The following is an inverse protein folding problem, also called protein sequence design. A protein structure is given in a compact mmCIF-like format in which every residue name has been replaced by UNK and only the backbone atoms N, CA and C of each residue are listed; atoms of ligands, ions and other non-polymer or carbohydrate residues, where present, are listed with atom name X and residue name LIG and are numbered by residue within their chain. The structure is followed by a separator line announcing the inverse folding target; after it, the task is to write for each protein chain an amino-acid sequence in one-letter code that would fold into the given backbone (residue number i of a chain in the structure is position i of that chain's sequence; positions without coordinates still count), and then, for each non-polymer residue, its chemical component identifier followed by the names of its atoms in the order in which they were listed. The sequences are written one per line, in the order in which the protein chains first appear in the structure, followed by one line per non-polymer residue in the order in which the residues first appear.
data_IF_538830586923
#
_entry.id   IF_538830586923
#
_cell.length_a   1.000
_cell.length_b   1.000
_cell.length_c   1.000
_cell.angle_alpha   90.00
_cell.angle_beta   90.00
_cell.angle_gamma   90.00
#
_symmetry.space_group_name_H-M   'P 1'
#
loop_
_entity.id
_entity.type
_entity.pdbx_description
1 polymer ?
#
# COMPACT_ATOMS: atom_id res chain seq x y z
N UNK A 1 -11.47 38.84 10.00
CA UNK A 1 -10.23 37.97 9.48
C UNK A 1 -9.82 36.96 10.24
N UNK A 2 -9.67 35.90 10.19
CA UNK A 2 -9.49 34.89 10.60
C UNK A 2 -8.02 34.92 10.81
N UNK A 3 -7.52 34.85 11.64
CA UNK A 3 -6.09 34.98 11.91
C UNK A 3 -5.25 33.37 11.13
N UNK A 4 -3.67 33.42 11.13
CA UNK A 4 -3.44 32.80 9.96
C UNK A 4 -3.21 31.85 10.79
N UNK A 5 -3.92 30.38 10.25
CA UNK A 5 -3.80 28.90 11.05
C UNK A 5 -2.20 28.60 10.90
N UNK A 6 -1.32 28.83 12.35
CA UNK A 6 -0.29 28.42 12.69
C UNK A 6 -0.76 26.71 12.68
N UNK A 7 -0.04 26.12 11.57
CA UNK A 7 -0.07 24.81 11.68
C UNK A 7 1.11 24.30 12.39
N UNK A 8 1.03 23.82 13.30
CA UNK A 8 1.98 22.97 14.35
C UNK A 8 2.94 22.71 13.59
N UNK A 9 4.27 22.63 13.80
CA UNK A 9 5.15 22.32 13.56
C UNK A 9 5.14 21.33 13.19
N UNK A 10 5.64 20.35 11.74
CA UNK A 10 5.26 18.69 11.93
C UNK A 10 6.91 18.21 12.06
N UNK A 11 7.88 18.53 12.79
CA UNK A 11 8.30 18.22 13.51
C UNK A 11 7.84 16.76 14.51
N UNK A 12 7.63 15.99 14.20
CA UNK A 12 7.28 14.71 14.77
C UNK A 12 8.26 13.83 14.52
N UNK A 13 8.54 13.69 15.75
CA UNK A 13 9.86 13.01 16.25
C UNK A 13 9.46 11.20 16.96
N UNK A 14 8.82 11.48 17.00
CA UNK A 14 7.52 10.00 17.53
C UNK A 14 7.77 8.93 16.37
N UNK A 15 8.72 7.97 16.88
CA UNK A 15 9.37 6.77 15.78
C UNK A 15 8.08 6.03 16.20
N UNK A 16 7.79 5.68 14.42
CA UNK A 16 6.92 4.06 15.10
C UNK A 16 7.58 2.99 13.76
N UNK A 17 6.89 1.66 13.61
CA UNK A 17 6.83 0.91 12.63
C UNK A 17 6.33 0.84 11.94
N UNK A 18 6.46 -0.15 10.88
CA UNK A 18 4.93 -0.53 9.58
C UNK A 18 5.79 -2.00 9.06
N UNK A 19 4.89 -2.53 8.72
CA UNK A 19 5.24 -3.53 7.98
C UNK A 19 5.41 -3.21 5.89
N UNK A 20 6.23 -3.52 5.27
CA UNK A 20 6.12 -3.40 3.79
C UNK A 20 6.88 -4.77 3.76
N UNK A 21 6.24 -5.13 2.52
CA UNK A 21 6.55 -6.89 1.93
C UNK A 21 7.19 -7.53 3.05
N UNK A 22 6.21 -7.88 4.38
CA UNK A 22 6.55 -8.76 5.21
C UNK A 22 8.00 -8.33 6.15
N UNK A 23 8.38 -6.89 5.60
CA UNK A 23 9.80 -6.87 6.55
C UNK A 23 9.56 -5.79 7.61
N UNK A 24 9.86 -5.45 9.07
CA UNK A 24 9.36 -4.39 9.87
C UNK A 24 10.15 -3.17 9.23
N UNK A 25 9.32 -2.28 8.83
CA UNK A 25 10.88 -0.82 9.32
C UNK A 25 10.06 0.41 9.50
N UNK A 26 11.28 0.90 10.11
CA UNK A 26 11.06 2.19 11.19
C UNK A 26 10.82 3.55 10.58
N UNK A 27 9.99 4.22 10.67
CA UNK A 27 9.50 5.34 10.23
C UNK A 27 8.72 6.38 11.27
N UNK A 28 8.68 7.72 10.47
CA UNK A 28 8.27 8.75 11.44
C UNK A 28 7.06 9.49 10.72
N UNK A 29 5.78 10.05 11.81
CA UNK A 29 5.12 10.37 11.42
C UNK A 29 4.79 11.64 10.73
N UNK A 30 5.01 11.84 9.21
CA UNK A 30 5.05 13.64 9.50
C UNK A 30 4.13 14.02 8.21
N UNK A 31 3.16 15.47 9.31
CA UNK A 31 2.49 15.94 8.44
C UNK A 31 0.93 14.55 7.72
N UNK A 32 1.01 13.81 8.96
CA UNK A 32 -0.29 12.35 9.16
C UNK A 32 0.20 11.35 7.84
N UNK A 33 1.53 11.36 7.51
CA UNK A 33 1.99 10.16 6.93
C UNK A 33 2.89 9.95 7.51
N UNK A 34 3.39 8.44 7.44
CA UNK A 34 4.45 7.37 7.44
C UNK A 34 5.20 7.46 6.70
N UNK A 35 6.73 8.36 7.01
CA UNK A 35 7.87 8.59 6.42
C UNK A 35 8.95 7.25 6.57
N UNK A 36 9.08 6.02 5.73
CA UNK A 36 10.21 5.11 6.22
C UNK A 36 11.31 5.12 5.77
N UNK A 37 12.17 4.70 6.64
CA UNK A 37 13.70 4.63 6.40
C UNK A 37 14.37 3.95 5.22
N UNK A 38 14.61 5.12 4.12
CA UNK A 38 14.78 4.48 3.09
C UNK A 38 15.93 3.41 2.76
N UNK A 39 17.12 3.64 3.99
CA UNK A 39 17.92 2.22 3.82
C UNK A 39 17.58 1.37 4.73
N UNK A 40 16.81 1.03 5.40
CA UNK A 40 16.01 -0.29 5.85
C UNK A 40 15.32 -0.73 4.29
N UNK A 41 14.64 -0.31 3.77
CA UNK A 41 14.20 -0.53 2.55
C UNK A 41 14.99 -1.22 1.74
N UNK A 42 15.89 -0.56 0.96
CA UNK A 42 16.85 -0.63 -0.20
C UNK A 42 17.57 -1.78 0.53
N UNK A 43 18.11 -2.39 2.12
CA UNK A 43 19.03 -3.05 2.49
C UNK A 43 18.32 -4.28 2.67
N UNK A 44 16.67 -4.83 2.97
CA UNK A 44 16.07 -5.56 3.02
C UNK A 44 15.30 -5.70 2.08
N UNK A 45 14.16 -5.20 1.68
CA UNK A 45 13.10 -5.39 0.33
C UNK A 45 13.83 -5.64 -0.52
N UNK A 46 14.54 -4.49 -1.30
CA UNK A 46 15.03 -3.89 -2.74
C UNK A 46 16.19 -4.53 -2.89
N UNK A 47 17.29 -5.35 -1.75
CA UNK A 47 18.36 -5.63 -1.48
C UNK A 47 18.57 -6.53 -2.86
N UNK A 48 17.93 -7.11 -4.20
CA UNK A 48 17.98 -7.61 -5.17
C UNK A 48 17.85 -6.78 -6.41
N UNK A 49 17.97 -5.61 -6.15
CA UNK A 49 17.89 -4.63 -6.96
C UNK A 49 18.87 -3.68 -6.91
N UNK A 50 19.35 -3.29 -8.26
CA UNK A 50 21.18 -1.73 -8.25
C UNK A 50 19.98 -0.37 -8.08
N UNK A 51 20.68 0.08 -7.37
CA UNK A 51 20.44 1.59 -6.96
C UNK A 51 19.93 2.16 -8.03
N UNK A 52 20.72 1.75 -9.24
CA UNK A 52 19.95 2.74 -10.19
C UNK A 52 19.06 1.88 -10.94
N UNK A 53 18.22 0.67 -10.98
CA UNK A 53 17.38 0.63 -11.15
C UNK A 53 15.97 1.43 -10.57
N UNK A 54 16.25 1.13 -9.09
CA UNK A 54 15.46 1.81 -8.10
C UNK A 54 15.56 3.34 -8.15
N UNK A 55 16.63 3.71 -8.76
CA UNK A 55 16.05 5.17 -9.16
C UNK A 55 15.11 5.56 -9.86
N UNK A 56 15.73 4.84 -11.27
CA UNK A 56 14.69 5.42 -12.65
C UNK A 56 13.24 4.78 -12.22
N UNK A 57 13.05 3.99 -11.50
CA UNK A 57 11.22 3.42 -10.92
C UNK A 57 11.09 4.64 -10.22
N UNK A 58 11.88 5.16 -8.87
CA UNK A 58 11.49 6.59 -8.36
C UNK A 58 11.27 7.56 -9.55
N UNK A 59 12.37 7.82 -10.23
CA UNK A 59 11.93 8.99 -11.41
C UNK A 59 10.68 8.53 -12.43
N UNK A 60 10.14 7.70 -12.61
CA UNK A 60 9.24 7.21 -13.11
C UNK A 60 7.86 7.67 -12.44
N UNK A 61 7.59 7.40 -11.27
CA UNK A 61 6.65 7.19 -10.46
C UNK A 61 6.63 8.30 -9.51
N UNK A 62 7.89 9.56 -10.10
CA UNK A 62 7.51 10.47 -9.12
C UNK A 62 7.36 10.65 -7.81
N UNK A 63 8.52 9.41 -7.03
CA UNK A 63 8.65 9.20 -5.80
C UNK A 63 9.24 10.44 -5.29
N UNK A 64 9.35 11.02 -4.42
CA UNK A 64 10.07 11.96 -3.48
C UNK A 64 10.43 11.53 -2.55
N UNK A 65 11.86 11.16 -2.24
CA UNK A 65 12.60 10.75 -0.66
C UNK A 65 13.01 12.64 -0.43
N UNK A 66 12.72 12.68 0.77
CA UNK A 66 13.47 13.62 1.90
C UNK A 66 14.38 12.89 2.68
N UNK A 67 14.68 14.25 3.37
CA UNK A 67 16.13 13.79 4.35
C UNK A 67 15.37 13.61 5.31
N UNK A 68 16.11 13.04 6.55
CA UNK A 68 15.58 13.15 7.84
C UNK A 68 16.42 14.28 8.48
N UNK A 69 15.83 15.46 9.58
CA UNK A 69 16.63 16.02 10.30
C UNK A 69 17.46 15.47 11.24
N UNK A 70 18.06 16.17 11.50
CA UNK A 70 19.13 16.13 12.55
C UNK A 70 18.63 14.49 14.29
N UNK A 71 17.39 15.55 14.61
CA UNK A 71 16.74 14.78 15.59
C UNK A 71 16.48 13.48 14.75
N UNK A 72 15.43 13.19 13.67
CA UNK A 72 15.54 12.05 13.13
C UNK A 72 16.18 10.83 13.23
N UNK A 73 17.54 11.64 12.73
CA UNK A 73 18.69 11.30 12.36
C UNK A 73 19.19 10.07 13.52
N UNK A 74 19.37 11.23 14.45
CA UNK A 74 19.87 10.57 16.07
C UNK A 74 19.32 9.64 16.47
N UNK A 75 18.03 9.89 16.77
CA UNK A 75 16.64 8.97 17.02
C UNK A 75 16.98 7.22 16.27
N UNK A 76 17.30 7.74 15.26
CA UNK A 76 17.59 6.05 14.06
C UNK A 76 18.53 5.33 14.53
N UNK A 77 19.92 6.49 15.05
CA UNK A 77 21.29 5.54 15.16
C UNK A 77 21.09 5.45 16.69
N UNK A 78 20.47 5.96 17.81
CA UNK A 78 20.32 5.25 19.10
C UNK A 78 19.16 3.99 19.31
N UNK A 79 18.82 4.27 18.20
CA UNK A 79 17.77 2.58 18.30
C UNK A 79 18.78 1.72 17.39
N UNK A 80 19.93 2.03 16.97
CA UNK A 80 20.42 0.68 16.02
C UNK A 80 20.15 0.14 14.99
N UNK A 81 19.39 1.22 14.40
CA UNK A 81 18.79 1.22 12.72
C UNK A 81 19.76 1.90 12.11
N UNK A 82 20.41 2.51 12.21
CA UNK A 82 21.72 2.94 11.31
C UNK A 82 22.67 3.19 11.99
N UNK A 83 24.58 3.06 11.42
CA UNK A 83 25.38 3.53 12.48
C UNK A 83 25.67 4.66 12.75
N UNK A 84 26.26 4.97 13.81
CA UNK A 84 26.62 6.41 13.94
C UNK A 84 27.38 7.14 13.18
N UNK A 85 28.45 6.19 12.60
CA UNK A 85 28.69 7.23 11.14
C UNK A 85 28.40 7.64 9.97
N UNK A 86 27.04 7.16 10.77
CA UNK A 86 25.90 7.33 8.85
C UNK A 86 25.87 9.07 8.66
N UNK A 87 25.98 10.02 7.46
CA UNK A 87 26.16 11.51 8.04
C UNK A 87 24.43 11.83 7.60
N UNK A 88 23.88 10.86 7.02
CA UNK A 88 22.27 11.46 6.01
C UNK A 88 21.65 9.96 6.23
N UNK A 89 20.41 10.26 6.23
CA UNK A 89 19.10 9.09 5.82
C UNK A 89 18.38 9.61 5.04
N UNK A 90 17.97 9.04 3.93
CA UNK A 90 16.75 9.39 3.53
C UNK A 90 15.18 8.97 3.68
N UNK A 91 13.84 9.40 4.01
CA UNK A 91 12.82 8.90 4.25
C UNK A 91 11.76 8.93 2.98
N UNK A 92 11.34 8.14 2.84
CA UNK A 92 9.92 7.46 1.63
C UNK A 92 8.71 7.39 2.28
N UNK A 93 7.67 7.82 1.92
CA UNK A 93 6.30 7.68 2.17
C UNK A 93 5.87 6.28 2.58
N UNK A 94 5.18 5.87 3.41
CA UNK A 94 4.22 4.52 2.72
C UNK A 94 4.10 3.95 1.67
N UNK A 95 3.10 5.42 0.94
CA UNK A 95 2.59 5.21 -0.09
C UNK A 95 3.47 4.74 -1.56
N UNK A 96 4.47 5.74 -1.34
CA UNK A 96 5.29 5.87 -2.63
C UNK A 96 6.37 4.63 -1.92
N UNK A 97 6.56 4.00 -1.25
CA UNK A 97 7.51 2.47 -1.03
C UNK A 97 6.60 1.59 -1.28
N UNK A 98 5.01 1.48 -1.02
CA UNK A 98 4.11 0.18 -1.62
C UNK A 98 4.41 0.33 -3.13
N UNK A 99 4.34 1.37 -3.29
CA UNK A 99 4.07 1.85 -5.07
C UNK A 99 5.34 1.31 -5.81
N UNK A 100 6.49 1.57 -5.14
CA UNK A 100 7.47 1.29 -5.71
C UNK A 100 8.11 0.10 -5.66
N UNK A 101 7.68 -0.82 -4.38
CA UNK A 101 7.60 -2.15 -4.13
C UNK A 101 7.20 -2.80 -5.22
N UNK A 102 5.53 -2.82 -5.34
CA UNK A 102 4.85 -3.17 -6.70
C UNK A 102 5.34 -3.19 -7.90
N UNK A 103 5.80 -2.16 -8.51
CA UNK A 103 6.70 -1.64 -9.88
C UNK A 103 7.75 -2.54 -9.64
N UNK A 104 8.37 -2.80 -9.01
CA UNK A 104 9.93 -3.72 -8.84
C UNK A 104 9.63 -5.01 -8.95
N UNK A 105 8.80 -5.68 -7.48
CA UNK A 105 8.93 -6.87 -7.68
C UNK A 105 7.58 -7.79 -8.71
N UNK A 106 6.98 -6.79 -9.35
CA UNK A 106 5.11 -7.51 -9.68
C UNK A 106 5.09 -6.17 -10.86
N UNK A 107 5.59 -5.58 -11.45
CA UNK A 107 5.53 -4.78 -12.83
C UNK A 107 6.05 -5.31 -13.69
N UNK A 108 7.13 -6.45 -13.84
CA UNK A 108 6.99 -7.04 -15.04
C UNK A 108 7.89 -6.58 -15.72
N UNK A 109 8.73 -5.28 -15.61
CA UNK A 109 9.47 -4.90 -16.81
C UNK A 109 10.97 -5.26 -16.60
N UNK A 110 11.19 -6.17 -15.36
CA UNK A 110 12.75 -6.58 -15.12
C UNK A 110 12.66 -8.33 -14.43
N UNK A 111 13.68 -8.98 -15.21
CA UNK A 111 13.29 -10.18 -14.99
C UNK A 111 13.43 -10.57 -13.16
N UNK A 112 12.31 -11.97 -13.37
CA UNK A 112 11.59 -12.03 -11.99
C UNK A 112 12.15 -12.94 -11.15
N UNK A 113 13.21 -12.50 -10.30
CA UNK A 113 14.14 -13.56 -9.99
C UNK A 113 12.93 -13.69 -8.41
N UNK A 114 12.35 -14.63 -8.66
CA UNK A 114 11.82 -15.38 -7.13
C UNK A 114 9.92 -14.63 -6.97
N UNK A 115 9.48 -14.94 -8.03
CA UNK A 115 7.67 -15.37 -7.90
C UNK A 115 7.16 -15.61 -9.04
N UNK A 116 8.12 -16.90 -9.92
CA UNK A 116 7.15 -17.61 -11.04
C UNK A 116 6.97 -18.79 -10.11
N UNK A 117 6.03 -19.10 -9.54
CA UNK A 117 5.04 -20.57 -9.23
C UNK A 117 4.05 -20.62 -9.90
N UNK A 118 3.71 -20.46 -10.95
CA UNK A 118 2.28 -21.12 -11.24
C UNK A 118 1.38 -21.36 -10.88
N UNK A 119 0.19 -20.53 -10.80
CA UNK A 119 -1.13 -20.51 -10.96
C UNK A 119 -1.77 -20.27 -11.33
N UNK A 120 -1.52 -20.41 -12.32
CA UNK A 120 -2.06 -20.83 -13.70
C UNK A 120 -3.09 -21.78 -13.70
N UNK A 121 -3.93 -21.66 -12.46
CA UNK A 121 -4.96 -22.79 -12.31
C UNK A 121 -6.16 -21.60 -12.98
N UNK A 122 -7.47 -22.06 -13.98
CA UNK A 122 -8.58 -21.27 -14.25
C UNK A 122 -9.41 -22.03 -13.09
N UNK A 123 -9.60 -20.59 -12.22
CA UNK A 123 -10.46 -21.33 -11.24
C UNK A 123 -12.14 -21.29 -11.66
N UNK A 124 -12.49 -22.19 -11.43
CA UNK A 124 -13.99 -22.76 -11.95
C UNK A 124 -14.70 -21.66 -10.90
N UNK A 125 -15.34 -20.85 -11.48
CA UNK A 125 -16.53 -19.63 -10.74
C UNK A 125 -17.00 -20.99 -9.55
N UNK A 126 -16.81 -20.64 -8.44
CA UNK A 126 -18.01 -21.11 -7.35
C UNK A 126 -18.94 -20.32 -7.09
N UNK A 127 -20.27 -21.05 -7.06
CA UNK A 127 -21.69 -20.33 -6.22
C UNK A 127 -21.49 -19.21 -5.57
N UNK A 128 -20.57 -19.13 -5.05
CA UNK A 128 -20.38 -18.25 -3.57
C UNK A 128 -19.45 -17.20 -4.34
N UNK A 129 -18.55 -16.93 -5.34
CA UNK A 129 -17.29 -16.38 -5.85
C UNK A 129 -18.89 -14.90 -6.34
N UNK A 130 -17.35 -14.10 -6.24
CA UNK A 130 -18.34 -12.25 -6.26
C UNK A 130 -17.42 -11.56 -6.66
N UNK A 131 -17.83 -10.56 -8.06
CA UNK A 131 -16.42 -9.86 -8.71
C UNK A 131 -16.65 -8.13 -7.06
N UNK A 132 -15.06 -8.19 -7.48
CA UNK A 132 -14.64 -7.06 -6.34
C UNK A 132 -13.52 -6.09 -7.71
N UNK A 133 -14.20 -5.26 -7.13
CA UNK A 133 -13.18 -4.05 -7.01
C UNK A 133 -12.35 -2.85 -6.68
N UNK A 134 -10.90 -2.51 -6.42
CA UNK A 134 -10.69 -1.30 -6.12
C UNK A 134 -9.98 0.10 -6.98
N UNK A 135 -9.85 0.94 -6.67
CA UNK A 135 -9.42 2.40 -7.53
C UNK A 135 -8.44 2.63 -7.01
N UNK A 136 -7.44 1.92 -6.31
CA UNK A 136 -5.91 2.65 -5.83
C UNK A 136 -5.22 2.40 -7.29
N UNK A 137 -4.25 3.98 -6.87
CA UNK A 137 -3.09 3.07 -8.08
C UNK A 137 -3.82 3.23 -10.00
N UNK A 138 -4.94 3.84 -9.94
CA UNK A 138 -5.68 2.79 -11.15
C UNK A 138 -6.83 2.50 -10.31
N UNK A 139 -7.27 1.38 -10.70
CA UNK A 139 -8.09 0.50 -10.83
C UNK A 139 -8.05 -1.16 -11.36
N UNK A 140 -8.50 -1.80 -10.47
CA UNK A 140 -8.46 -3.30 -11.11
C UNK A 140 -9.41 -4.24 -10.38
N UNK A 141 -10.34 -5.08 -11.48
CA UNK A 141 -11.84 -5.67 -10.95
C UNK A 141 -10.87 -7.40 -10.84
N UNK A 142 -11.71 -7.86 -10.01
CA UNK A 142 -10.96 -9.14 -9.31
C UNK A 142 -12.78 -10.05 -9.24
N UNK A 143 -11.89 -11.53 -9.28
CA UNK A 143 -13.02 -12.24 -8.61
C UNK A 143 -12.49 -12.95 -7.39
N UNK A 144 -13.72 -12.45 -6.40
CA UNK A 144 -13.16 -13.04 -4.94
C UNK A 144 -13.87 -14.41 -4.61
N UNK A 145 -13.54 -15.24 -4.07
CA UNK A 145 -13.32 -17.04 -3.72
C UNK A 145 -13.02 -17.47 -2.31
N UNK A 146 -13.86 -16.94 -1.50
CA UNK A 146 -14.06 -16.71 0.44
C UNK A 146 -13.44 -18.24 0.52
N UNK A 147 -13.60 -19.15 -0.18
CA UNK A 147 -13.51 -20.41 0.28
C UNK A 147 -12.19 -20.38 0.43
N UNK A 148 -11.26 -19.82 -0.58
CA UNK A 148 -9.95 -20.05 -0.17
C UNK A 148 -9.13 -18.70 0.90
N UNK A 149 -10.41 -18.25 1.54
CA UNK A 149 -9.69 -17.06 2.48
C UNK A 149 -9.25 -17.95 3.62
N UNK A 150 -8.44 -18.73 4.13
CA UNK A 150 -7.51 -19.03 5.34
C UNK A 150 -7.33 -18.56 6.06
N UNK A 151 -6.18 -17.34 5.46
CA UNK A 151 -4.97 -16.92 6.30
C UNK A 151 -5.37 -15.30 5.83
N UNK A 152 -4.95 -14.17 6.57
CA UNK A 152 -4.58 -12.85 5.56
C UNK A 152 -3.84 -13.05 4.51
N UNK A 153 -2.28 -13.77 4.11
CA UNK A 153 -1.85 -14.27 3.32
C UNK A 153 -2.36 -15.11 1.89
N UNK A 154 -3.52 -15.67 2.16
CA UNK A 154 -4.55 -16.42 1.15
C UNK A 154 -4.61 -15.45 -0.03
N UNK A 155 -4.18 -16.41 -0.84
CA UNK A 155 -4.32 -16.15 -2.10
C UNK A 155 -5.84 -15.99 -2.91
N UNK A 156 -6.82 -15.26 -2.18
CA UNK A 156 -8.26 -15.68 -2.86
C UNK A 156 -9.08 -14.55 -3.49
N UNK A 157 -8.29 -13.58 -4.17
CA UNK A 157 -9.06 -13.04 -4.94
C UNK A 157 -7.81 -12.58 -6.29
N UNK A 158 -9.12 -13.61 -7.76
CA UNK A 158 -8.01 -13.56 -8.97
C UNK A 158 -8.66 -12.45 -9.53
N UNK A 159 -7.57 -11.30 -9.95
CA UNK A 159 -7.70 -10.58 -11.54
C UNK A 159 -8.10 -10.57 -12.69
N UNK A 160 -9.29 -10.27 -12.83
CA UNK A 160 -9.48 -10.69 -14.22
C UNK A 160 -8.92 -10.75 -15.45
N UNK A 161 -7.92 -9.16 -15.33
CA UNK A 161 -7.03 -8.95 -16.67
C UNK A 161 -6.12 -10.46 -16.57
N UNK A 162 -5.10 -10.39 -15.59
CA UNK A 162 -4.00 -11.41 -15.94
C UNK A 162 -4.39 -12.96 -14.95
N UNK A 163 -5.39 -12.98 -14.85
CA UNK A 163 -6.08 -14.37 -13.94
C UNK A 163 -5.03 -14.82 -12.77
N UNK A 164 -3.81 -13.90 -12.47
CA UNK A 164 -3.08 -14.52 -11.22
C UNK A 164 -4.04 -14.28 -10.13
N UNK A 165 -3.90 -15.34 -8.58
CA UNK A 165 -4.04 -15.38 -7.94
C UNK A 165 -3.85 -14.62 -6.62
N UNK A 166 -4.41 -13.31 -6.15
CA UNK A 166 -3.51 -12.14 -5.41
C UNK A 166 -4.36 -12.60 -3.35
N UNK A 167 -3.34 -12.42 -2.57
CA UNK A 167 -3.88 -12.15 -0.89
C UNK A 167 -4.62 -10.17 -1.49
N UNK A 168 -5.55 -10.17 -0.54
CA UNK A 168 -6.29 -8.90 -0.76
C UNK A 168 -5.75 -7.74 -0.30
N UNK A 169 -4.39 -7.75 0.44
CA UNK A 169 -3.20 -6.70 0.45
C UNK A 169 -2.71 -6.42 -0.55
N UNK A 170 -2.28 -7.28 -1.51
CA UNK A 170 -1.78 -7.68 -2.95
C UNK A 170 -2.34 -6.85 -4.30
N UNK A 171 -3.65 -7.53 -3.89
CA UNK A 171 -4.87 -7.10 -4.98
C UNK A 171 -5.05 -5.79 -5.17
N UNK A 172 -5.03 -4.55 -3.97
CA UNK A 172 -5.49 -3.56 -3.73
C UNK A 172 -4.48 -2.66 -4.05
N UNK A 173 -3.12 -3.05 -4.74
CA UNK A 173 -2.07 -2.22 -5.48
C UNK A 173 -1.64 -3.08 -6.66
N UNK A 174 -2.46 -4.03 -7.06
CA UNK A 174 -2.37 -4.34 -8.36
C UNK A 174 -3.04 -3.68 -9.58
N UNK A 175 -2.19 -3.78 -10.29
CA UNK A 175 -2.87 -2.83 -11.41
C UNK A 175 -2.51 -2.99 -12.95
N UNK A 176 -3.29 -3.27 -14.25
CA UNK A 176 -2.97 -3.24 -15.07
C UNK A 176 -3.02 -2.06 -16.22
N UNK A 177 -3.64 -1.16 -15.74
CA UNK A 177 -3.28 0.10 -16.91
C UNK A 177 -2.49 0.92 -16.03
N UNK A 178 -1.77 1.58 -17.23
CA UNK A 178 -0.79 2.62 -17.08
C UNK A 178 -0.34 3.23 -15.54
N UNK A 179 0.83 3.18 -14.89
CA UNK A 179 0.64 3.82 -13.51
C UNK A 179 0.24 5.08 -13.30
N UNK A 180 -0.73 5.83 -12.83
CA UNK A 180 -1.03 6.91 -12.28
C UNK A 180 -0.15 8.23 -11.82
N UNK A 181 0.64 8.19 -12.64
CA UNK A 181 2.36 9.42 -12.15
C UNK A 181 1.63 10.46 -12.22
N UNK A 182 0.73 10.65 -12.32
CA UNK A 182 -0.51 12.26 -12.35
C UNK A 182 -0.89 12.56 -11.13
N UNK A 183 -1.34 11.59 -10.46
CA UNK A 183 -2.20 12.11 -9.25
C UNK A 183 -1.34 11.31 -8.11
N UNK A 184 -1.39 12.97 -7.34
CA UNK A 184 -0.53 12.39 -5.85
C UNK A 184 -1.36 11.74 -4.88
N UNK A 185 -0.94 10.49 -4.80
CA UNK A 185 -1.24 9.51 -3.80
C UNK A 185 -0.85 9.50 -2.59
N UNK A 186 -1.70 9.67 -1.36
CA UNK A 186 -1.03 10.04 0.32
C UNK A 186 -2.28 9.50 1.16
N UNK A 187 -1.50 8.95 2.14
CA UNK A 187 -1.73 7.86 2.94
C UNK A 187 -2.41 6.26 2.58
N UNK A 188 -1.97 5.96 1.50
CA UNK A 188 -1.94 4.60 1.26
C UNK A 188 -1.22 3.96 2.24
N UNK A 189 -2.60 3.03 2.63
CA UNK A 189 -1.67 1.28 3.18
C UNK A 189 -2.00 -0.06 3.01
N UNK A 190 -1.33 -1.01 2.54
CA UNK A 190 -1.85 -2.17 1.58
C UNK A 190 -2.82 -3.12 3.03
N UNK A 191 -2.56 -2.60 4.35
CA UNK A 191 -2.48 -3.51 5.60
C UNK A 191 -4.09 -3.10 5.63
N UNK A 192 -4.54 -1.47 5.14
CA UNK A 192 -6.45 -1.08 5.29
C UNK A 192 -7.03 -1.54 4.10
N UNK A 193 -7.00 -2.70 3.30
CA UNK A 193 -6.97 -3.05 1.92
C UNK A 193 -8.60 -3.36 2.05
N UNK A 194 -9.05 -3.47 3.28
CA UNK A 194 -10.29 -3.23 3.82
C UNK A 194 -11.58 -2.11 3.16
N UNK A 195 -10.93 -1.14 3.63
CA UNK A 195 -11.70 0.15 3.05
C UNK A 195 -11.34 0.41 1.68
N UNK A 196 -10.47 -0.15 0.89
CA UNK A 196 -10.34 -0.44 -0.49
C UNK A 196 -10.71 -1.09 -1.24
N UNK A 197 -11.33 -2.22 -1.00
CA UNK A 197 -12.07 -3.50 -1.28
C UNK A 197 -13.51 -3.34 -1.64
N UNK A 198 -14.19 -3.03 -2.83
CA UNK A 198 -15.27 -2.58 -3.17
C UNK A 198 -15.86 -4.04 -3.23
N UNK A 199 -17.32 -3.90 -3.71
CA UNK A 199 -18.36 -4.96 -4.46
C UNK A 199 -18.46 -4.52 -5.73
N UNK A 200 -18.40 -5.12 -7.04
CA UNK A 200 -19.02 -4.69 -8.20
C UNK A 200 -19.72 -4.17 -8.53
N UNK A 201 -20.03 -2.86 -9.14
CA UNK A 201 -21.66 -2.49 -9.65
C UNK A 201 -22.26 -3.20 -10.86
N UNK A 202 -21.70 -4.09 -10.70
CA UNK A 202 -22.19 -4.94 -12.11
C UNK A 202 -23.86 -5.68 -11.66
N UNK A 203 -23.47 -5.54 -10.68
CA UNK A 203 -25.34 -6.58 -9.79
C UNK A 203 -26.68 -5.78 -9.78
N UNK A 204 -27.13 -5.99 -10.93
CA UNK A 204 -28.55 -5.71 -11.07
C UNK A 204 -29.36 -5.25 -10.19
N UNK A 205 -29.42 -6.69 -9.19
CA UNK A 205 -30.31 -6.72 -8.12
C UNK A 205 -30.19 -6.87 -6.43
N UNK A 206 -31.09 -5.80 -6.18
CA UNK A 206 -30.73 -5.19 -4.70
C UNK A 206 -30.64 -5.89 -3.78
N UNK A 207 -31.45 -7.38 -3.88
CA UNK A 207 -30.78 -8.55 -2.86
C UNK A 207 -29.71 -8.61 -3.12
N UNK A 208 -29.29 -9.58 -4.55
CA UNK A 208 -28.08 -10.02 -4.79
C UNK A 208 -26.86 -9.10 -4.02
N UNK A 209 -27.33 -7.99 -4.29
CA UNK A 209 -25.53 -6.67 -4.03
C UNK A 209 -25.91 -6.95 -2.72
N UNK A 210 -27.14 -6.74 -1.96
CA UNK A 210 -27.55 -6.81 -0.41
C UNK A 210 -26.61 -7.39 0.06
N UNK A 211 -26.80 -9.18 -0.57
CA UNK A 211 -25.85 -10.59 0.52
C UNK A 211 -24.78 -10.59 -0.03
N UNK A 212 -24.60 -10.18 -1.51
CA UNK A 212 -23.29 -10.35 -1.46
C UNK A 212 -21.77 -9.22 -0.84
N UNK A 213 -22.92 -8.20 -0.45
CA UNK A 213 -22.27 -6.85 0.34
C UNK A 213 -21.95 -7.78 2.05
N UNK A 214 -22.67 -8.07 2.54
CA UNK A 214 -22.77 -8.89 4.05
C UNK A 214 -21.50 -9.91 3.72
N UNK A 215 -21.62 -10.55 2.84
CA UNK A 215 -20.12 -11.91 2.16
C UNK A 215 -18.94 -11.14 2.47
N UNK A 216 -18.74 -9.99 1.90
CA UNK A 216 -17.64 -9.36 1.66
C UNK A 216 -17.21 -8.74 2.86
N UNK A 217 -18.33 -8.41 3.71
CA UNK A 217 -18.00 -7.23 5.28
C UNK A 217 -17.99 -8.44 6.01
N UNK A 218 -18.50 -9.60 6.07
CA UNK A 218 -18.24 -11.10 6.85
C UNK A 218 -16.83 -11.44 6.83
N UNK A 219 -16.09 -11.57 5.76
CA UNK A 219 -14.62 -11.39 4.97
C UNK A 219 -14.02 -10.72 5.80
N UNK A 220 -14.14 -9.31 6.27
CA UNK A 220 -13.17 -8.33 6.09
C UNK A 220 -13.31 -8.36 7.68
N UNK A 221 -14.40 -8.41 8.65
CA UNK A 221 -14.39 -9.02 10.13
C UNK A 221 -13.35 -10.47 10.14
N UNK A 222 -14.06 -11.47 9.48
CA UNK A 222 -13.02 -12.83 9.76
C UNK A 222 -11.43 -12.56 10.13
N UNK A 223 -10.85 -11.86 9.49
CA UNK A 223 -9.40 -11.06 9.58
C UNK A 223 -8.98 -10.45 10.47
N UNK A 224 -10.23 -9.94 11.34
CA UNK A 224 -9.53 -8.99 12.66
C UNK A 224 -8.98 -10.06 13.83
N UNK A 225 -9.48 -10.97 13.74
CA UNK A 225 -9.44 -11.77 14.95
C UNK A 225 -8.25 -12.36 15.07
N UNK A 226 -7.33 -12.11 13.77
CA UNK A 226 -5.98 -13.08 13.88
C UNK A 226 -4.77 -11.89 14.17
N UNK A 227 -5.30 -10.72 13.90
CA UNK A 227 -4.11 -9.57 14.08
C UNK A 227 -4.01 -9.25 15.62
N UNK A 228 -5.08 -9.32 16.40
CA UNK A 228 -5.20 -8.77 17.41
C UNK A 228 -3.89 -9.73 18.73
N UNK A 229 -3.27 -10.69 18.22
CA UNK A 229 -2.55 -12.04 18.69
C UNK A 229 -1.22 -10.90 18.87
N UNK A 230 -0.77 -10.46 18.22
CA UNK A 230 0.42 -10.18 18.23
C UNK A 230 1.64 -8.65 18.50
N UNK A 231 0.09 -7.48 18.70
CA UNK A 231 1.14 -6.43 18.88
C UNK A 231 0.29 -5.39 19.66
N UNK A 232 0.77 -4.65 20.92
CA UNK A 232 -0.10 -4.19 21.69
C UNK A 232 -0.36 -2.78 21.33
N UNK A 233 -1.48 -2.39 21.53
CA UNK A 233 -1.87 -1.27 22.18
C UNK A 233 -1.58 -0.07 21.50
N UNK A 234 -2.11 0.47 20.38
CA UNK A 234 -3.13 1.89 20.07
C UNK A 234 -3.38 1.55 18.83
N UNK A 235 -5.49 1.71 18.98
CA UNK A 235 -6.17 1.97 18.36
C UNK A 235 -6.34 3.23 17.27
N UNK A 236 -5.80 3.37 16.58
CA UNK A 236 -6.10 4.15 15.17
C UNK A 236 -7.77 3.87 14.85
N UNK A 237 -8.36 5.22 15.08
CA UNK A 237 -9.82 5.00 14.74
C UNK A 237 -9.80 4.65 12.78
N UNK A 238 -11.11 4.60 12.61
CA UNK A 238 -11.61 4.37 11.69
C UNK A 238 -11.33 6.14 10.35
N UNK A 239 -10.60 5.98 9.35
CA UNK A 239 -10.54 6.91 8.70
C UNK A 239 -11.56 6.60 7.60
N UNK A 240 -12.95 7.08 7.78
CA UNK A 240 -13.66 7.34 6.49
C UNK A 240 -13.48 8.82 5.55
N UNK A 241 -13.54 8.57 4.91
CA UNK A 241 -13.68 9.62 3.93
C UNK A 241 -12.72 10.86 3.73
N UNK A 242 -11.35 10.58 3.21
CA UNK A 242 -10.61 11.70 2.46
C UNK A 242 -9.07 10.93 1.72
N UNK A 243 -9.23 10.77 0.70
CA UNK A 243 -8.48 10.63 -0.59
C UNK A 243 -8.85 10.77 -1.55
N UNK A 244 -9.15 12.02 -2.17
CA UNK A 244 -8.77 12.70 -3.71
C UNK A 244 -9.24 13.77 -3.00
N UNK A 245 -7.82 14.62 -2.82
CA UNK A 245 -7.60 16.01 -3.34
C UNK A 245 -7.00 15.79 -4.32
N UNK A 246 -7.68 16.23 -5.50
CA UNK A 246 -6.82 16.95 -6.85
C UNK A 246 -6.50 18.40 -6.55
N UNK A 247 -5.15 18.57 -6.83
CA UNK A 247 -4.55 19.88 -7.40
C UNK A 247 -4.99 20.13 -8.37
N UNK A 248 -5.88 20.16 -8.97
CA UNK A 248 -6.13 20.79 -10.29
C UNK A 248 -5.40 21.92 -10.36
N UNK A 249 -3.81 22.00 -10.14
CA UNK A 249 -3.45 23.55 -10.74
C UNK A 249 -2.91 22.70 -12.73
N UNK A 250 -3.78 23.63 -13.07
CA UNK A 250 -3.51 23.90 -14.66
C UNK A 250 -2.63 24.91 -14.64
N UNK A 251 -1.18 24.62 -14.86
CA UNK A 251 -0.55 26.41 -15.68
C UNK A 251 -1.39 27.08 -15.95
N UNK A 252 -1.13 28.67 -15.69
CA UNK A 252 -1.73 29.65 -16.69
C UNK A 252 -1.33 29.53 -17.93
N UNK A 253 -2.01 29.48 -18.55
CA UNK A 253 -1.85 29.74 -20.34
C UNK A 253 -1.65 31.13 -20.02
N UNK A 254 -0.44 31.52 -21.07
CA UNK A 254 -0.21 32.53 -21.56
C UNK A 254 -0.06 33.95 -20.65
#
# INVERSE_FOLDING_TARGET
MPGPFFMPSDRSTERCETVLEGETISCFVVGGEKRLCLPQILNSVLRDFSLQQINAVCDELHVYCSRCTADQLEILKVMGILPFSAPSCGLITKTDAERLCNALLYGGAYPPGRCKKEYAAGLEVTERSFKVYHECFGKCKGLMVPELYSNPGAACIQCLDCRLMYPPHKFVIHSHKALENRTCHWGFDSANWRAYLLLSQDYAGKEEKARLGQSLDEMKENGECQIQNSLDSTVCLPWSAQAKVCLELSPPLA
#
